data_IF_059242423981
#
_entry.id   IF_059242423981
#
_cell.length_a   1.000
_cell.length_b   1.000
_cell.length_c   1.000
_cell.angle_alpha   90.00
_cell.angle_beta   90.00
_cell.angle_gamma   90.00
#
_symmetry.space_group_name_H-M   'P 1'
#
loop_
_entity.id
_entity.type
_entity.pdbx_description
1 polymer ?
#
# COMPACT_ATOMS: atom_id res chain seq x y z
N UNK A 1 -20.48 20.56 -45.70
CA UNK A 1 -19.52 20.91 -44.37
C UNK A 1 -20.49 20.19 -43.68
N UNK A 2 -19.67 19.04 -42.90
CA UNK A 2 -20.75 18.17 -41.60
C UNK A 2 -19.51 18.93 -40.43
N UNK A 3 -20.80 19.38 -39.59
CA UNK A 3 -20.41 19.44 -38.42
C UNK A 3 -19.41 18.43 -37.03
N UNK A 4 -18.50 18.55 -36.88
CA UNK A 4 -17.73 17.91 -36.37
C UNK A 4 -17.98 17.88 -35.02
N UNK A 5 -18.89 16.94 -34.42
CA UNK A 5 -19.13 16.58 -32.59
C UNK A 5 -18.16 16.71 -32.02
N UNK A 6 -17.65 17.86 -31.26
CA UNK A 6 -16.62 18.25 -29.91
C UNK A 6 -17.14 16.71 -28.95
N UNK A 7 -15.92 16.29 -28.56
CA UNK A 7 -16.29 15.41 -27.28
C UNK A 7 -16.83 15.91 -26.06
N UNK A 8 -17.97 15.30 -25.71
CA UNK A 8 -18.90 16.01 -24.37
C UNK A 8 -17.57 15.45 -23.36
N UNK A 9 -17.13 16.27 -22.09
CA UNK A 9 -15.98 16.03 -20.96
C UNK A 9 -16.67 14.85 -20.28
N UNK A 10 -16.20 14.15 -20.25
CA UNK A 10 -16.95 13.25 -18.99
C UNK A 10 -16.91 13.38 -17.97
N UNK A 11 -18.12 13.57 -17.22
CA UNK A 11 -18.74 13.82 -16.11
C UNK A 11 -17.70 13.31 -14.97
N UNK A 12 -17.38 13.48 -14.36
CA UNK A 12 -16.54 12.77 -13.06
C UNK A 12 -17.36 12.24 -12.30
N UNK A 13 -17.70 10.88 -12.21
CA UNK A 13 -18.73 10.02 -11.56
C UNK A 13 -18.09 10.35 -9.93
N UNK A 14 -18.66 10.97 -8.98
CA UNK A 14 -18.51 11.18 -7.98
C UNK A 14 -18.45 9.78 -6.81
N UNK A 15 -17.24 9.52 -6.46
CA UNK A 15 -17.47 8.54 -5.77
C UNK A 15 -18.52 8.78 -4.51
N UNK A 16 -19.51 6.86 -4.66
CA UNK A 16 -19.92 7.49 -2.93
C UNK A 16 -19.82 5.62 -2.28
N UNK A 17 -18.91 5.89 -1.38
CA UNK A 17 -18.59 4.74 -0.32
C UNK A 17 -20.14 4.66 0.35
N UNK A 18 -20.62 3.45 0.07
CA UNK A 18 -21.81 2.70 1.38
C UNK A 18 -21.15 2.64 2.65
N UNK A 19 -21.77 3.06 3.39
CA UNK A 19 -21.24 2.57 5.17
C UNK A 19 -22.27 1.40 5.48
N UNK A 20 -21.12 0.68 6.03
CA UNK A 20 -22.24 -0.45 6.67
C UNK A 20 -23.70 -0.06 7.30
N UNK A 21 -23.85 0.83 8.23
CA UNK A 21 -24.81 1.30 8.67
C UNK A 21 -25.92 1.92 7.73
N UNK A 22 -25.68 2.54 7.04
CA UNK A 22 -25.99 2.59 5.73
C UNK A 22 -27.28 1.41 5.15
N UNK A 23 -26.29 0.87 4.64
CA UNK A 23 -26.92 -0.73 4.41
C UNK A 23 -27.21 -2.05 5.20
N UNK A 24 -26.97 -1.60 6.16
CA UNK A 24 -28.07 -2.05 7.22
C UNK A 24 -29.26 -1.41 7.81
N UNK A 25 -29.44 -0.13 7.85
CA UNK A 25 -30.83 0.41 7.49
C UNK A 25 -32.02 0.12 6.75
N UNK A 26 -31.33 -0.39 5.19
CA UNK A 26 -32.01 -1.04 4.02
C UNK A 26 -32.27 -2.64 4.15
N UNK A 27 -31.35 -2.97 5.81
CA UNK A 27 -31.44 -5.01 5.48
C UNK A 27 -30.76 -4.95 4.82
N UNK A 28 -29.43 -4.47 4.48
CA UNK A 28 -28.59 -5.05 3.29
C UNK A 28 -27.28 -5.33 4.80
N UNK A 29 -26.62 -5.95 3.52
CA UNK A 29 -24.86 -6.52 4.29
C UNK A 29 -24.09 -5.72 3.33
N UNK A 30 -22.65 -6.15 3.46
CA UNK A 30 -22.03 -6.09 2.85
C UNK A 30 -21.42 -6.90 2.40
N UNK A 31 -20.86 -7.81 0.81
CA UNK A 31 -19.63 -9.12 0.98
C UNK A 31 -18.62 -9.20 1.66
N UNK A 32 -17.91 -7.50 1.86
CA UNK A 32 -16.76 -7.29 2.53
C UNK A 32 -16.56 -5.54 2.92
N UNK A 33 -16.21 -5.75 4.09
CA UNK A 33 -15.84 -4.39 4.67
C UNK A 33 -14.35 -4.26 4.03
N UNK A 34 -14.62 -2.72 3.67
CA UNK A 34 -13.73 -2.00 3.40
C UNK A 34 -13.00 -1.33 4.69
N UNK A 35 -12.08 -1.88 5.05
CA UNK A 35 -11.13 -1.05 6.76
C UNK A 35 -9.95 -0.13 6.17
N UNK A 36 -10.86 1.12 6.18
CA UNK A 36 -9.61 2.19 5.57
C UNK A 36 -8.32 1.91 6.25
N UNK A 37 -8.69 2.13 8.06
CA UNK A 37 -7.51 2.26 8.42
C UNK A 37 -7.36 4.17 8.96
N UNK A 38 -6.69 4.43 10.19
CA UNK A 38 -6.31 6.12 10.36
C UNK A 38 -5.79 6.29 9.40
N UNK A 39 -4.38 5.83 8.79
CA UNK A 39 -4.03 6.60 8.13
C UNK A 39 -4.54 7.04 6.29
N UNK A 40 -5.54 6.02 5.84
CA UNK A 40 -6.41 5.94 4.63
C UNK A 40 -7.34 7.25 5.27
N UNK A 41 -7.77 7.46 6.43
CA UNK A 41 -8.47 8.68 6.57
C UNK A 41 -8.12 9.71 6.62
N UNK A 42 -6.88 9.88 7.41
CA UNK A 42 -6.50 11.27 8.21
C UNK A 42 -5.18 11.62 7.21
N UNK A 43 -4.17 10.96 6.47
CA UNK A 43 -3.42 11.22 5.70
C UNK A 43 -3.32 11.30 4.47
N UNK A 44 -3.55 12.87 3.92
CA UNK A 44 -3.66 13.34 2.41
C UNK A 44 -3.32 12.74 1.56
N UNK A 45 -1.67 12.57 2.06
CA UNK A 45 -1.16 11.41 0.57
C UNK A 45 -1.59 10.15 0.46
N UNK A 46 -1.95 9.68 1.10
CA UNK A 46 -3.07 8.04 1.74
C UNK A 46 -4.10 7.73 1.45
N UNK A 47 -5.04 9.31 1.54
CA UNK A 47 -6.60 9.16 0.93
C UNK A 47 -6.67 9.28 -0.63
N UNK A 48 -5.72 9.51 -1.37
CA UNK A 48 -5.82 8.95 -2.96
C UNK A 48 -5.09 7.41 -2.96
N UNK A 49 -4.72 6.76 -2.34
CA UNK A 49 -4.59 5.25 -2.27
C UNK A 49 -5.72 4.80 -1.87
N UNK A 50 -6.46 5.06 -0.40
CA UNK A 50 -8.03 4.70 -0.07
C UNK A 50 -9.09 4.93 -1.10
N UNK A 51 -9.14 6.21 -2.41
CA UNK A 51 -9.75 6.16 -3.30
C UNK A 51 -9.52 5.53 -4.38
N UNK A 52 -8.37 5.11 -4.91
CA UNK A 52 -8.15 4.57 -5.88
C UNK A 52 -8.06 3.31 -5.66
N UNK A 53 -8.32 2.51 -4.14
CA UNK A 53 -8.78 0.94 -4.52
C UNK A 53 -10.75 1.29 -3.61
N UNK A 54 -11.23 2.42 -3.45
CA UNK A 54 -12.47 2.26 -3.46
C UNK A 54 -13.09 2.10 -4.83
N UNK A 55 -12.25 3.45 -5.96
CA UNK A 55 -13.09 2.80 -7.19
C UNK A 55 -12.62 1.90 -7.81
N UNK A 56 -11.67 1.28 -7.37
CA UNK A 56 -11.58 -0.30 -8.10
C UNK A 56 -12.40 -1.31 -7.84
N UNK A 57 -12.75 -1.42 -6.42
CA UNK A 57 -13.75 -1.81 -5.74
C UNK A 57 -15.72 -1.83 -7.18
N UNK A 58 -15.41 -0.43 -6.97
CA UNK A 58 -16.95 -0.34 -7.63
C UNK A 58 -16.62 -0.53 -8.85
N UNK A 59 -15.32 -0.32 -9.53
CA UNK A 59 -15.37 -0.76 -10.90
C UNK A 59 -15.52 -2.43 -11.59
N UNK A 60 -15.17 -2.99 -10.40
CA UNK A 60 -15.65 -4.47 -10.27
C UNK A 60 -16.43 -4.95 -10.24
N UNK A 61 -17.32 -4.42 -9.30
CA UNK A 61 -18.84 -4.63 -9.01
C UNK A 61 -18.67 -5.24 -7.75
N UNK A 62 -17.91 -5.01 -6.62
CA UNK A 62 -17.84 -5.42 -5.72
C UNK A 62 -18.86 -5.04 -4.52
N UNK A 63 -19.59 -5.53 -3.98
CA UNK A 63 -20.38 -5.29 -2.73
C UNK A 63 -19.60 -5.26 -1.62
N UNK A 64 -19.27 -3.78 -1.52
CA UNK A 64 -18.64 -3.66 0.04
C UNK A 64 -19.04 -2.32 0.44
N UNK A 65 -18.76 -2.03 1.71
CA UNK A 65 -18.72 -0.62 2.71
C UNK A 65 -17.80 -0.46 3.39
N UNK A 66 -17.74 0.58 3.68
CA UNK A 66 -16.74 1.49 4.97
C UNK A 66 -17.30 1.23 6.42
N UNK A 67 -16.98 1.20 7.66
CA UNK A 67 -17.70 1.76 8.72
C UNK A 67 -17.62 3.11 9.50
N UNK A 68 -16.94 4.14 8.08
CA UNK A 68 -17.23 4.98 8.11
C UNK A 68 -16.42 6.01 9.96
N UNK A 69 -17.65 6.89 10.66
CA UNK A 69 -17.23 7.44 11.58
C UNK A 69 -17.26 6.45 12.64
N UNK A 70 -17.95 4.92 12.84
CA UNK A 70 -17.82 4.10 13.52
C UNK A 70 -16.45 3.21 13.71
N UNK A 71 -15.69 3.70 12.81
CA UNK A 71 -14.36 2.83 12.74
C UNK A 71 -13.44 4.04 13.24
N UNK A 72 -12.82 2.84 14.53
CA UNK A 72 -11.39 3.57 15.17
C UNK A 72 -10.27 2.75 14.92
N UNK A 73 -9.02 3.60 15.52
CA UNK A 73 -7.02 2.82 15.29
C UNK A 73 -7.70 1.36 15.41
N UNK A 74 -6.87 0.57 14.98
CA UNK A 74 -6.79 -1.12 15.17
C UNK A 74 -6.44 -1.47 16.58
N UNK A 75 -5.63 -0.19 17.04
CA UNK A 75 -4.55 -0.19 18.65
C UNK A 75 -2.79 -0.81 17.93
N UNK A 76 -2.80 -0.98 17.19
CA UNK A 76 -1.72 -1.34 16.62
C UNK A 76 -0.16 -0.36 16.78
N UNK A 77 -0.55 0.77 16.83
CA UNK A 77 0.57 1.59 17.75
C UNK A 77 0.80 1.70 18.95
N UNK A 78 -0.66 1.51 19.17
CA UNK A 78 -0.95 1.85 21.03
C UNK A 78 0.23 0.34 21.75
N UNK A 79 -0.42 -1.00 21.20
CA UNK A 79 0.18 -2.20 21.47
C UNK A 79 1.58 -2.21 21.30
N UNK A 80 2.36 -1.97 19.94
CA UNK A 80 3.90 -1.57 20.15
C UNK A 80 4.66 -0.72 21.18
N UNK A 81 3.73 0.62 20.97
CA UNK A 81 4.54 1.04 22.08
C UNK A 81 4.43 0.88 23.51
N UNK A 82 3.60 -0.47 23.48
CA UNK A 82 4.18 -0.84 25.24
C UNK A 82 2.73 -0.67 26.16
N UNK A 83 1.27 0.16 25.43
CA UNK A 83 0.49 1.00 26.22
C UNK A 83 -0.67 -0.63 26.04
N UNK A 84 -0.82 -1.71 26.28
CA UNK A 84 -1.83 -2.89 25.71
C UNK A 84 -2.84 -2.41 26.52
N UNK A 85 -3.33 -1.77 27.38
CA UNK A 85 -4.81 -1.35 27.89
C UNK A 85 -5.12 -0.34 26.23
N UNK A 86 -4.87 0.49 25.91
CA UNK A 86 -5.19 1.47 25.22
C UNK A 86 -5.19 0.45 23.79
N UNK A 87 -4.38 -0.46 23.32
CA UNK A 87 -4.80 -1.55 22.27
C UNK A 87 -6.06 -2.22 22.45
N UNK A 88 -5.96 -3.37 23.72
CA UNK A 88 -7.44 -3.88 24.11
C UNK A 88 -8.88 -3.00 24.06
N UNK A 89 -8.93 -1.90 24.41
CA UNK A 89 -9.95 -0.79 24.67
C UNK A 89 -10.26 -0.65 23.14
N UNK A 90 -9.45 -0.33 22.35
CA UNK A 90 -9.68 -0.02 20.77
C UNK A 90 -10.04 -0.97 20.35
N UNK A 91 -9.59 -2.15 20.34
CA UNK A 91 -9.83 -3.32 19.74
C UNK A 91 -11.47 -4.11 19.88
N UNK A 92 -11.25 -3.94 21.21
CA UNK A 92 -13.20 -4.41 21.86
C UNK A 92 -14.06 -3.90 21.15
N UNK A 93 -14.11 -2.28 21.12
CA UNK A 93 -15.01 -1.37 20.71
C UNK A 93 -14.80 -1.12 18.91
N UNK A 94 -13.79 -2.12 18.45
CA UNK A 94 -14.26 -2.76 16.71
C UNK A 94 -14.74 -3.89 16.71
N UNK A 95 -14.08 -4.39 17.66
CA UNK A 95 -14.88 -6.33 17.42
C UNK A 95 -16.37 -6.22 17.71
N UNK A 96 -16.76 -4.82 18.59
CA UNK A 96 -18.03 -5.02 19.21
C UNK A 96 -18.90 -4.60 18.13
N UNK A 97 -18.20 -3.55 17.53
CA UNK A 97 -18.75 -2.79 16.11
C UNK A 97 -18.97 -4.10 15.06
N UNK A 98 -18.04 -4.71 14.64
CA UNK A 98 -17.58 -5.39 13.22
C UNK A 98 -18.85 -6.58 13.81
N UNK A 99 -18.31 -7.08 15.05
CA UNK A 99 -19.49 -8.44 15.08
C UNK A 99 -21.19 -8.19 15.21
N UNK A 100 -21.49 -7.39 15.64
CA UNK A 100 -22.58 -6.53 16.05
C UNK A 100 -23.39 -6.35 13.98
N UNK A 101 -22.61 -5.76 13.24
CA UNK A 101 -22.61 -5.73 12.13
C UNK A 101 -22.86 -7.26 11.24
N UNK A 102 -22.06 -8.26 11.99
CA UNK A 102 -21.97 -9.59 11.24
C UNK A 102 -20.95 -9.30 10.77
N UNK A 103 -20.12 -9.09 10.20
CA UNK A 103 -18.93 -8.85 9.60
C UNK A 103 -18.29 -9.98 9.41
N UNK A 104 -17.84 -10.45 8.62
CA UNK A 104 -17.09 -11.74 8.19
C UNK A 104 -15.65 -12.22 7.26
N UNK A 105 -15.84 -10.94 6.15
CA UNK A 105 -14.62 -10.44 5.44
C UNK A 105 -14.32 -9.10 5.25
N UNK A 106 -12.89 -9.07 5.44
CA UNK A 106 -12.07 -7.88 5.51
C UNK A 106 -11.17 -7.18 4.98
N UNK A 107 -11.23 -6.16 3.54
CA UNK A 107 -9.73 -6.06 3.14
C UNK A 107 -9.24 -4.66 3.62
N UNK A 108 -8.02 -4.82 3.70
CA UNK A 108 -7.30 -3.25 4.14
C UNK A 108 -6.31 -3.04 3.30
N UNK A 109 -5.58 -1.78 3.13
CA UNK A 109 -4.79 -1.58 2.32
C UNK A 109 -3.10 -1.34 3.55
N UNK A 110 -3.28 -1.39 4.73
CA UNK A 110 -2.71 -1.07 5.83
C UNK A 110 -1.83 -2.45 6.59
N UNK A 111 -1.62 -2.80 6.37
CA UNK A 111 -0.08 -4.19 6.82
C UNK A 111 -0.27 -4.57 8.51
N UNK A 112 -0.49 -3.42 8.97
CA UNK A 112 -0.42 -3.26 10.33
C UNK A 112 -1.76 -3.28 10.70
N UNK A 113 -2.90 -2.81 9.82
CA UNK A 113 -4.54 -3.02 10.21
C UNK A 113 -4.55 -4.52 9.66
N UNK A 114 -3.89 -5.24 8.62
CA UNK A 114 -4.15 -6.27 8.64
C UNK A 114 -3.69 -7.35 9.42
N UNK A 115 -1.89 -7.51 9.93
CA UNK A 115 -1.91 -7.94 11.05
C UNK A 115 -1.91 -7.93 12.67
N UNK A 116 -2.58 -6.83 12.82
CA UNK A 116 -3.66 -6.93 13.76
C UNK A 116 -5.22 -7.06 13.90
N UNK A 117 -5.88 -7.00 12.49
CA UNK A 117 -7.14 -7.68 12.83
C UNK A 117 -7.06 -9.27 12.89
N UNK A 118 -6.23 -9.33 11.91
CA UNK A 118 -6.24 -11.24 11.44
C UNK A 118 -5.41 -12.31 12.49
N UNK A 119 -4.66 -11.61 13.21
CA UNK A 119 -3.41 -11.87 14.16
C UNK A 119 -3.43 -12.21 15.82
N UNK A 120 -4.28 -10.42 16.12
CA UNK A 120 -4.47 -10.47 17.65
C UNK A 120 -6.04 -10.41 17.74
N UNK A 121 -6.84 -10.05 16.96
CA UNK A 121 -8.10 -9.88 17.36
C UNK A 121 -9.03 -11.09 17.94
N UNK A 122 -8.30 -12.22 17.08
CA UNK A 122 -8.89 -13.14 17.69
C UNK A 122 -8.88 -13.98 18.89
N UNK A 123 -7.97 -13.14 19.51
CA UNK A 123 -7.69 -13.28 21.21
C UNK A 123 -8.81 -12.73 21.78
N UNK A 124 -9.50 -11.70 21.67
CA UNK A 124 -10.46 -10.82 22.05
C UNK A 124 -11.56 -10.85 21.43
N UNK A 125 -11.73 -12.26 20.63
CA UNK A 125 -12.71 -12.50 20.18
C UNK A 125 -13.45 -12.15 19.15
N UNK A 126 -12.67 -11.51 18.11
CA UNK A 126 -12.62 -10.83 16.31
C UNK A 126 -11.64 -12.01 15.62
N UNK A 127 -12.77 -12.98 15.43
CA UNK A 127 -12.34 -13.69 14.33
C UNK A 127 -12.72 -12.90 12.92
N UNK A 128 -12.53 -12.95 11.78
CA UNK A 128 -12.47 -12.68 10.16
C UNK A 128 -11.63 -12.78 9.18
N UNK A 129 -11.98 -13.40 8.45
CA UNK A 129 -11.03 -13.23 7.16
C UNK A 129 -10.74 -12.28 6.73
N UNK A 130 -9.55 -11.85 6.75
CA UNK A 130 -8.71 -10.62 6.97
C UNK A 130 -7.74 -10.86 5.51
N UNK A 131 -8.17 -10.23 4.39
CA UNK A 131 -7.38 -10.12 2.92
C UNK A 131 -6.32 -9.11 2.97
N UNK A 132 -5.12 -8.56 2.76
CA UNK A 132 -4.78 -7.56 2.38
C UNK A 132 -4.53 -6.99 0.52
N UNK A 133 -5.04 -5.37 1.02
CA UNK A 133 -5.45 -5.16 -0.86
C UNK A 133 -4.30 -5.87 -2.07
N UNK A 134 -2.89 -6.05 -1.33
CA UNK A 134 -2.58 -6.50 -2.88
C UNK A 134 -2.96 -7.95 -2.97
N UNK A 135 -3.16 -8.87 -1.97
CA UNK A 135 -3.56 -10.09 -2.49
C UNK A 135 -4.87 -10.38 -2.76
N UNK A 136 -5.65 -9.04 -2.79
CA UNK A 136 -7.32 -8.72 -3.50
C UNK A 136 -6.86 -8.42 -4.82
N UNK A 137 -6.11 -7.08 -4.87
CA UNK A 137 -5.59 -6.96 -6.31
C UNK A 137 -4.88 -8.37 -7.35
N UNK A 138 -4.40 -9.23 -6.43
CA UNK A 138 -3.40 -10.42 -7.29
C UNK A 138 -5.11 -11.45 -7.68
N UNK A 139 -6.12 -11.44 -6.79
CA UNK A 139 -7.11 -11.93 -7.23
C UNK A 139 -8.08 -11.60 -8.09
N UNK A 140 -7.94 -10.48 -8.35
CA UNK A 140 -9.31 -9.85 -9.02
C UNK A 140 -8.38 -9.32 -10.79
N UNK A 141 -7.13 -9.35 -10.59
CA UNK A 141 -6.52 -9.65 -11.41
C UNK A 141 -6.69 -11.09 -12.19
N UNK A 142 -6.06 -12.12 -11.39
CA UNK A 142 -6.52 -13.99 -11.55
C UNK A 142 -7.57 -13.67 -12.52
N UNK A 143 -8.88 -13.09 -11.70
CA UNK A 143 -10.08 -13.61 -12.28
C UNK A 143 -10.69 -12.43 -13.66
N UNK A 144 -9.68 -12.17 -13.72
CA UNK A 144 -9.70 -10.76 -15.08
C UNK A 144 -11.08 -10.06 -14.92
N UNK A 145 -10.91 -9.81 -13.75
CA UNK A 145 -12.19 -8.60 -13.29
C UNK A 145 -11.20 -7.16 -13.64
N UNK A 146 -9.73 -7.51 -13.42
CA UNK A 146 -8.92 -5.88 -13.70
C UNK A 146 -8.16 -6.89 -14.63
N UNK A 147 -8.36 -6.10 -15.97
CA UNK A 147 -7.58 -6.35 -17.41
C UNK A 147 -6.52 -5.43 -17.47
N UNK A 148 -5.59 -5.03 -16.48
CA UNK A 148 -4.70 -4.69 -16.43
C UNK A 148 -4.21 -4.94 -18.26
N UNK A 149 -4.82 -3.85 -18.96
CA UNK A 149 -3.86 -3.59 -20.57
C UNK A 149 -2.77 -3.05 -20.65
N UNK A 150 -1.94 -3.56 -20.28
CA UNK A 150 -0.47 -2.90 -20.59
C UNK A 150 -0.28 -1.57 -21.20
N UNK A 151 -1.35 -0.46 -19.51
CA UNK A 151 -1.35 0.68 -20.49
C UNK A 151 -0.09 1.27 -20.46
N UNK A 152 0.32 1.73 -21.63
CA UNK A 152 1.19 2.47 -22.36
C UNK A 152 2.70 3.28 -21.25
N UNK A 153 1.11 3.01 -19.98
CA UNK A 153 2.03 4.43 -18.65
C UNK A 153 3.14 3.95 -18.31
N UNK A 154 3.02 2.42 -18.02
CA UNK A 154 3.98 1.52 -17.02
C UNK A 154 4.62 0.82 -18.16
N UNK A 155 4.59 0.48 -19.43
CA UNK A 155 5.70 -0.16 -20.46
C UNK A 155 6.65 0.46 -20.29
N UNK A 156 7.55 -0.29 -19.69
CA UNK A 156 9.01 0.36 -19.56
C UNK A 156 9.63 1.02 -18.72
N UNK A 157 8.74 1.71 -17.62
CA UNK A 157 9.10 1.90 -16.74
C UNK A 157 9.92 1.33 -15.27
N UNK A 158 10.97 1.70 -15.17
CA UNK A 158 11.92 1.34 -13.49
C UNK A 158 10.72 1.45 -12.56
N UNK A 159 10.53 0.00 -11.85
CA UNK A 159 10.09 0.20 -10.75
C UNK A 159 10.84 -0.63 -9.74
N UNK A 160 10.82 -0.61 -8.71
CA UNK A 160 11.63 -0.73 -7.37
C UNK A 160 10.50 -1.23 -6.37
N UNK A 161 10.15 -2.38 -5.52
CA UNK A 161 9.34 -2.63 -4.93
C UNK A 161 10.20 -2.66 -3.52
N UNK A 162 9.10 -1.74 -2.38
CA UNK A 162 9.84 -1.90 -0.88
C UNK A 162 9.00 -2.79 0.19
N UNK A 163 9.33 -3.75 0.14
CA UNK A 163 8.90 -4.95 0.85
C UNK A 163 7.96 -4.65 2.49
N UNK A 164 7.11 -4.37 2.76
CA UNK A 164 6.24 -3.79 4.02
C UNK A 164 6.43 -5.07 5.19
N UNK A 165 6.86 -5.18 6.60
CA UNK A 165 8.02 -6.02 6.90
C UNK A 165 6.28 -6.44 7.51
N UNK A 166 5.66 -6.27 8.28
CA UNK A 166 4.17 -6.29 8.57
C UNK A 166 3.34 -7.43 7.30
N UNK A 167 3.47 -7.28 6.46
CA UNK A 167 2.97 -8.04 5.20
C UNK A 167 3.61 -9.04 4.56
N UNK A 168 4.82 -9.42 4.87
CA UNK A 168 6.28 -10.22 4.09
C UNK A 168 6.95 -10.87 5.11
N UNK A 169 7.40 -9.97 6.25
CA UNK A 169 8.06 -10.90 7.96
C UNK A 169 6.96 -11.49 8.73
N UNK A 170 6.13 -10.55 9.20
CA UNK A 170 4.78 -11.08 10.14
C UNK A 170 3.95 -12.31 9.27
N UNK A 171 3.62 -11.96 7.84
CA UNK A 171 2.32 -12.99 7.39
C UNK A 171 2.91 -13.15 6.02
N UNK A 172 4.34 -13.97 5.35
CA UNK A 172 5.04 -14.34 4.89
C UNK A 172 4.17 -14.24 3.44
N UNK A 173 3.78 -12.69 3.22
CA UNK A 173 3.33 -12.57 1.91
C UNK A 173 3.81 -11.96 0.98
N UNK A 174 5.11 -11.98 -0.31
CA UNK A 174 6.00 -11.99 -0.38
C UNK A 174 5.29 -11.50 -2.15
N UNK A 175 4.87 -12.56 -2.82
CA UNK A 175 4.74 -12.89 -4.29
C UNK A 175 3.51 -11.91 -4.87
N UNK A 176 2.30 -11.91 -4.25
CA UNK A 176 0.90 -10.79 -4.35
C UNK A 176 1.27 -9.55 -5.33
N UNK A 177 2.11 -9.02 -3.87
CA UNK A 177 2.56 -7.79 -4.65
C UNK A 177 3.07 -7.30 -6.00
N UNK A 178 4.44 -8.56 -6.06
CA UNK A 178 4.91 -8.62 -7.39
C UNK A 178 4.13 -9.20 -8.32
N UNK A 179 2.84 -10.40 -8.41
CA UNK A 179 2.23 -10.65 -9.04
C UNK A 179 1.01 -9.30 -9.91
N UNK A 180 0.97 -8.05 -8.73
CA UNK A 180 0.36 -7.13 -9.03
C UNK A 180 0.92 -6.15 -10.13
N UNK A 181 2.40 -6.34 -10.39
CA UNK A 181 3.51 -5.27 -10.18
C UNK A 181 3.77 -5.87 -11.69
N UNK A 182 3.43 -7.30 -11.69
CA UNK A 182 4.29 -8.02 -13.47
C UNK A 182 2.72 -7.24 -14.17
N UNK A 183 1.77 -7.29 -13.65
CA UNK A 183 0.55 -7.02 -14.41
C UNK A 183 0.44 -5.93 -15.58
N UNK A 184 1.67 -4.85 -14.46
CA UNK A 184 1.84 -3.49 -15.16
C UNK A 184 2.62 -3.83 -16.77
N UNK A 185 2.93 -4.78 -16.91
CA UNK A 185 4.51 -4.63 -18.05
C UNK A 185 5.37 -3.46 -17.82
N UNK A 186 5.68 -3.42 -16.61
CA UNK A 186 6.87 -2.37 -16.28
C UNK A 186 8.03 -3.32 -15.66
N UNK A 187 9.39 -2.49 -15.96
CA UNK A 187 10.29 -3.44 -15.23
C UNK A 187 10.55 -3.13 -14.12
N UNK A 188 10.37 -4.25 -13.65
CA UNK A 188 10.59 -4.84 -11.89
C UNK A 188 11.62 -5.11 -11.36
N UNK A 189 12.68 -4.16 -11.06
CA UNK A 189 13.65 -4.52 -10.74
C UNK A 189 13.96 -4.23 -9.37
N UNK A 190 14.53 -5.61 -8.68
CA UNK A 190 14.46 -5.78 -6.88
C UNK A 190 15.58 -5.20 -6.25
N UNK A 191 15.22 -4.65 -5.37
CA UNK A 191 16.35 -4.38 -4.45
C UNK A 191 17.17 -5.46 -3.81
N UNK A 192 18.49 -5.37 -3.69
CA UNK A 192 19.35 -6.71 -2.83
C UNK A 192 18.68 -6.69 -1.87
N UNK A 193 18.12 -6.03 -0.81
CA UNK A 193 17.49 -6.12 0.47
C UNK A 193 16.13 -6.41 0.18
N UNK A 194 15.27 -7.72 -0.34
CA UNK A 194 14.35 -7.88 -0.57
C UNK A 194 13.23 -8.77 0.17
N UNK A 195 12.33 -9.21 -0.18
CA UNK A 195 11.62 -10.25 0.83
C UNK A 195 11.54 -10.40 2.00
N UNK A 196 12.30 -11.44 2.73
CA UNK A 196 12.50 -11.76 3.76
C UNK A 196 13.94 -11.49 4.02
N UNK A 197 14.47 -10.44 3.78
CA UNK A 197 15.72 -9.75 3.96
C UNK A 197 15.48 -8.36 3.71
N UNK A 198 14.34 -8.16 3.19
CA UNK A 198 14.08 -6.54 2.99
C UNK A 198 14.26 -5.56 4.64
N UNK A 199 14.78 -4.74 4.22
CA UNK A 199 15.34 -3.56 5.02
C UNK A 199 14.30 -2.84 5.68
N UNK A 200 13.63 -2.46 6.43
CA UNK A 200 12.25 -1.57 7.12
C UNK A 200 12.67 -0.69 6.34
N UNK A 201 11.57 -0.13 6.72
CA UNK A 201 11.35 1.62 6.58
C UNK A 201 11.36 2.63 7.57
N UNK A 202 11.24 2.00 9.06
CA UNK A 202 11.78 2.81 9.99
C UNK A 202 10.82 3.05 11.01
N UNK A 203 9.59 3.02 10.10
CA UNK A 203 8.49 3.15 10.80
C UNK A 203 7.45 2.62 11.66
N UNK A 204 7.87 1.67 11.68
CA UNK A 204 6.89 0.39 12.23
C UNK A 204 7.05 0.21 13.72
N UNK A 205 6.65 -0.47 15.11
CA UNK A 205 6.64 -0.42 16.57
C UNK A 205 6.32 1.09 17.12
N UNK A 206 5.80 2.05 16.35
CA UNK A 206 5.81 3.28 17.00
C UNK A 206 6.78 4.45 16.37
N UNK A 207 7.53 3.88 15.79
CA UNK A 207 8.92 4.39 15.74
C UNK A 207 8.61 6.03 14.79
N UNK A 208 7.93 6.27 13.97
CA UNK A 208 7.77 7.23 13.28
C UNK A 208 7.37 8.46 13.92
N UNK A 209 6.50 7.99 15.34
CA UNK A 209 6.25 9.46 16.25
C UNK A 209 7.04 9.40 17.27
N UNK A 210 8.41 8.89 17.27
CA UNK A 210 9.13 9.06 18.22
C UNK A 210 10.69 10.36 17.43
N UNK A 211 11.01 11.17 18.61
CA UNK A 211 12.22 11.77 17.58
C UNK A 211 12.94 10.93 17.52
N UNK A 212 14.16 11.46 16.57
CA UNK A 212 15.03 10.37 16.02
C UNK A 212 16.03 10.20 16.89
N UNK A 213 16.58 9.36 17.07
CA UNK A 213 17.46 8.64 18.01
C UNK A 213 18.94 8.84 17.55
N UNK A 214 20.10 9.18 18.36
CA UNK A 214 21.16 9.45 17.43
C UNK A 214 21.77 8.06 17.26
N UNK A 215 22.46 8.22 15.50
CA UNK A 215 22.44 7.95 14.63
C UNK A 215 23.66 8.21 13.35
N UNK A 216 24.24 7.46 13.24
CA UNK A 216 24.92 8.04 11.62
C UNK A 216 23.72 8.43 10.60
N UNK A 217 22.75 7.69 10.46
CA UNK A 217 21.60 7.84 9.23
C UNK A 217 20.24 7.26 9.49
N UNK A 218 19.03 7.77 9.53
CA UNK A 218 17.86 7.22 9.10
C UNK A 218 17.73 5.66 8.57
N UNK A 219 16.52 4.83 9.38
CA UNK A 219 16.55 3.89 8.15
C UNK A 219 15.78 3.56 6.90
N UNK A 220 15.24 4.90 7.10
CA UNK A 220 14.08 5.15 5.95
C UNK A 220 15.30 5.71 4.53
N UNK A 221 15.96 6.74 5.29
CA UNK A 221 17.08 7.43 4.28
C UNK A 221 17.96 6.45 3.54
N UNK A 222 18.47 5.22 4.57
CA UNK A 222 19.08 4.13 3.95
C UNK A 222 18.08 3.39 2.99
N UNK A 223 17.50 2.90 3.27
CA UNK A 223 16.06 2.23 2.42
C UNK A 223 16.00 2.77 1.04
N UNK A 224 15.87 4.44 1.52
CA UNK A 224 15.59 4.99 -0.13
C UNK A 224 16.80 5.54 -0.85
N UNK A 225 18.04 5.08 -0.58
CA UNK A 225 19.31 4.98 -0.94
C UNK A 225 19.71 3.79 -1.72
N UNK A 226 19.34 2.48 -1.09
CA UNK A 226 19.23 1.46 -1.70
C UNK A 226 18.34 1.10 -2.86
N UNK A 227 17.01 2.29 -2.93
CA UNK A 227 16.15 1.90 -3.87
C UNK A 227 16.87 3.11 -4.84
N UNK A 228 17.21 3.83 -4.97
CA UNK A 228 17.37 5.00 -5.52
C UNK A 228 18.86 4.17 -6.64
N UNK A 229 19.58 3.40 -6.03
CA UNK A 229 20.84 2.94 -6.49
C UNK A 229 20.37 1.93 -7.08
N UNK A 230 19.19 0.92 -6.79
CA UNK A 230 18.69 -0.13 -7.70
C UNK A 230 17.99 0.36 -9.17
N UNK A 231 17.50 1.73 -8.80
CA UNK A 231 17.01 2.33 -10.06
C UNK A 231 17.21 2.54 -10.78
N UNK A 232 18.65 2.84 -10.44
CA UNK A 232 19.46 3.60 -11.40
C UNK A 232 20.61 2.42 -12.18
N UNK A 233 20.64 1.29 -11.62
CA UNK A 233 21.83 0.30 -12.06
C UNK A 233 22.75 0.13 -11.17
N UNK A 234 23.09 1.42 -10.13
CA UNK A 234 24.24 1.86 -9.62
C UNK A 234 24.16 0.28 -8.06
N UNK A 235 22.96 0.04 -8.27
CA UNK A 235 23.17 -1.48 -6.73
C UNK A 235 24.69 -2.25 -6.65
N UNK A 236 25.34 -2.37 -7.32
CA UNK A 236 26.88 -2.91 -6.87
C UNK A 236 27.60 -1.95 -6.51
N UNK A 237 27.38 -0.43 -6.53
CA UNK A 237 28.13 0.05 -6.16
C UNK A 237 28.11 0.57 -4.45
N UNK A 238 27.13 -0.14 -3.72
CA UNK A 238 26.63 0.21 -2.20
C UNK A 238 27.55 -1.00 -1.45
N UNK A 239 28.08 -1.83 -2.75
CA UNK A 239 28.83 -3.19 -1.67
C UNK A 239 30.55 -2.24 -1.40
N UNK A 240 30.49 -1.94 -2.12
CA UNK A 240 32.19 -1.17 -2.43
C UNK A 240 32.12 -0.05 -1.21
N UNK A 241 31.17 0.90 -0.40
CA UNK A 241 31.27 1.50 0.57
C UNK A 241 31.31 0.23 2.41
N UNK A 242 30.77 -1.12 1.66
CA UNK A 242 31.29 -1.82 2.97
C UNK A 242 32.20 -3.09 3.17
N UNK A 243 33.41 -2.58 2.28
CA UNK A 243 34.15 -3.51 1.76
C UNK A 243 34.18 -4.32 1.30
N UNK A 244 33.03 -5.22 0.72
CA UNK A 244 33.36 -5.76 -0.37
C UNK A 244 33.69 -5.82 -1.99
N UNK A 245 34.78 -6.30 -2.24
CA UNK A 245 34.99 -6.40 -3.13
C UNK A 245 34.24 -7.10 -4.43
N UNK A 246 33.24 -6.68 -5.21
CA UNK A 246 32.87 -7.56 -6.37
C UNK A 246 33.49 -6.78 -7.83
N UNK A 247 33.73 -8.02 -8.60
CA UNK A 247 33.97 -7.91 -10.01
C UNK A 247 33.27 -6.49 -10.42
N UNK A 248 34.15 -5.90 -11.23
CA UNK A 248 33.64 -5.14 -11.43
C UNK A 248 33.19 -5.25 -13.19
N UNK A 249 31.84 -5.25 -13.77
CA UNK A 249 30.96 -4.62 -14.57
C UNK A 249 30.71 -3.35 -14.49
N UNK A 250 30.89 -2.72 -15.76
CA UNK A 250 30.56 -1.04 -15.37
C UNK A 250 29.17 -1.32 -15.36
N UNK A 251 28.58 -0.52 -14.00
CA UNK A 251 26.92 -0.57 -14.12
C UNK A 251 26.66 0.64 -15.70
N UNK A 252 25.30 -0.31 -15.81
CA UNK A 252 25.20 0.66 -16.72
C UNK A 252 24.19 1.94 -16.05
N UNK A 253 24.08 2.90 -16.05
CA UNK A 253 23.73 4.21 -15.83
C UNK A 253 22.12 4.18 -16.58
N UNK A 254 21.19 4.43 -15.84
CA UNK A 254 19.79 4.23 -16.27
C UNK A 254 19.51 6.08 -15.62
N UNK A 255 18.74 6.57 -16.34
CA UNK A 255 18.36 7.65 -15.46
C UNK A 255 17.04 7.29 -14.75
N UNK A 256 16.97 8.31 -13.37
CA UNK A 256 15.89 8.20 -12.52
C UNK A 256 14.75 8.96 -13.17
N UNK A 257 14.75 9.24 -14.06
CA UNK A 257 13.66 10.21 -14.54
C UNK A 257 12.32 8.79 -14.76
N UNK A 258 11.50 9.06 -14.07
CA UNK A 258 10.51 8.50 -14.09
C UNK A 258 9.87 7.27 -13.67
N UNK A 259 11.28 6.89 -12.85
CA UNK A 259 11.38 5.89 -12.29
C UNK A 259 10.34 5.65 -10.94
N UNK A 260 10.05 4.56 -10.28
CA UNK A 260 8.98 4.15 -9.09
C UNK A 260 9.33 3.62 -7.98
N UNK A 261 8.99 4.18 -7.21
CA UNK A 261 9.38 3.38 -5.49
C UNK A 261 7.90 2.57 -5.17
N UNK A 262 7.26 1.48 -5.98
CA UNK A 262 6.12 0.66 -5.68
C UNK A 262 6.19 0.09 -3.81
N UNK A 263 5.11 0.67 -3.21
CA UNK A 263 5.03 0.58 -1.63
C UNK A 263 3.17 -0.50 -1.61
N UNK A 264 2.87 -0.87 -0.41
CA UNK A 264 1.67 -1.10 -0.50
C UNK A 264 1.86 -1.85 1.55
N UNK A 265 1.99 -0.16 1.66
CA UNK A 265 1.62 0.15 3.27
C UNK A 265 1.74 1.69 3.85
N UNK A 266 0.59 2.76 4.25
CA UNK A 266 0.47 3.61 4.40
C UNK A 266 2.13 3.98 5.16
N UNK A 267 2.91 3.78 6.01
CA UNK A 267 3.53 3.93 6.73
C UNK A 267 5.00 4.35 6.22
N UNK A 268 5.31 2.85 4.68
CA UNK A 268 5.85 2.75 3.93
C UNK A 268 5.86 4.10 2.83
N UNK A 269 4.41 4.42 2.65
CA UNK A 269 4.29 5.35 1.94
C UNK A 269 5.47 6.75 2.48
N UNK A 270 4.96 7.00 3.66
CA UNK A 270 5.60 8.27 4.21
C UNK A 270 6.72 8.69 4.09
N UNK A 271 6.78 6.99 4.80
CA UNK A 271 8.91 7.06 4.91
C UNK A 271 9.81 6.83 3.91
N UNK A 272 8.92 5.90 2.53
CA UNK A 272 9.95 5.90 1.17
C UNK A 272 9.65 7.71 0.65
N UNK A 273 8.65 8.32 0.51
CA UNK A 273 8.45 9.81 -0.10
C UNK A 273 9.73 10.85 0.85
N UNK A 274 9.48 10.70 2.02
CA UNK A 274 10.32 11.65 2.89
C UNK A 274 11.62 11.29 2.10
N UNK A 275 12.75 10.15 2.32
CA UNK A 275 13.73 9.94 2.12
C UNK A 275 13.91 10.12 0.56
N UNK A 276 12.82 10.22 -0.31
CA UNK A 276 13.14 10.82 -1.66
C UNK A 276 13.16 11.95 -2.09
N UNK A 277 12.19 13.00 -0.43
CA UNK A 277 12.41 14.30 -0.31
C UNK A 277 14.14 14.59 -0.11
N UNK A 278 14.34 14.18 0.72
CA UNK A 278 15.31 14.26 1.82
C UNK A 278 16.64 14.24 0.66
N UNK A 279 16.53 13.34 -0.39
CA UNK A 279 17.57 13.20 -1.26
C UNK A 279 17.60 14.20 -2.54
N UNK A 280 16.45 14.84 -2.99
CA UNK A 280 16.32 15.74 -3.59
C UNK A 280 16.00 15.45 -5.46
N UNK A 281 14.87 13.54 -4.65
CA UNK A 281 14.63 13.19 -6.03
C UNK A 281 13.64 13.31 -6.96
N UNK A 282 12.50 14.15 -5.91
CA UNK A 282 11.11 14.02 -6.03
C UNK A 282 10.30 14.68 -7.28
N UNK A 283 11.13 15.08 -8.08
CA UNK A 283 11.16 15.48 -9.81
C UNK A 283 11.84 14.67 -10.56
N UNK A 284 12.15 13.09 -10.29
CA UNK A 284 13.07 11.86 -10.69
C UNK A 284 12.18 10.95 -10.39
N UNK A 285 11.95 10.60 -8.84
CA UNK A 285 11.68 9.33 -8.66
C UNK A 285 9.99 9.69 -8.00
N UNK A 286 9.00 8.49 -8.41
CA UNK A 286 7.66 9.11 -7.42
C UNK A 286 7.64 7.64 -6.45
N UNK A 287 6.93 7.67 -5.67
CA UNK A 287 6.08 6.81 -4.54
C UNK A 287 4.97 6.58 -4.60
N UNK A 288 4.16 5.47 -4.92
CA UNK A 288 3.23 4.88 -5.62
C UNK A 288 2.52 3.74 -4.70
N UNK A 289 1.37 3.75 -3.95
CA UNK A 289 0.98 1.85 -3.37
C UNK A 289 0.32 1.30 -5.27
N UNK A 290 0.47 0.03 -4.68
CA UNK A 290 -0.13 -0.84 -5.80
C UNK A 290 -1.58 -0.52 -6.49
N UNK A 291 -2.64 0.12 -5.34
CA UNK A 291 -3.59 0.69 -5.72
C UNK A 291 -3.91 1.33 -7.07
N UNK A 292 -3.24 2.58 -6.73
CA UNK A 292 -2.74 3.92 -7.29
C UNK A 292 -2.30 3.89 -8.56
N UNK A 293 -1.20 2.38 -8.73
CA UNK A 293 -0.38 2.20 -10.10
C UNK A 293 -1.79 1.20 -10.89
N UNK A 294 -2.45 0.58 -10.51
CA UNK A 294 -3.32 -0.33 -10.87
C UNK A 294 -4.26 0.78 -11.67
N UNK A 295 -5.21 1.53 -10.70
CA UNK A 295 -6.24 1.90 -11.09
C UNK A 295 -5.92 3.04 -12.30
N UNK A 296 -4.65 3.75 -12.10
CA UNK A 296 -4.02 4.71 -13.48
C UNK A 296 -3.88 3.77 -14.37
N UNK A 297 -3.60 2.77 -14.58
CA UNK A 297 -3.02 1.33 -15.68
C UNK A 297 -4.59 1.09 -16.17
N UNK A 298 -5.78 1.15 -15.52
CA UNK A 298 -7.21 0.65 -15.91
C UNK A 298 -7.76 2.21 -16.04
N UNK A 299 -7.27 3.10 -16.35
CA UNK A 299 -7.69 4.59 -16.32
C UNK A 299 -8.39 5.04 -15.46
N UNK A 300 -9.15 4.34 -14.53
CA UNK A 300 -9.89 4.79 -13.40
C UNK A 300 -8.97 5.47 -12.47
N UNK A 301 -9.64 6.85 -12.68
CA UNK A 301 -9.10 8.06 -12.59
C UNK A 301 -9.91 8.64 -10.97
N UNK A 302 -8.76 8.38 -9.97
CA UNK A 302 -8.74 8.91 -8.45
C UNK A 302 -9.38 10.24 -8.55
#
# INVERSE_FOLDING_TARGET
MTPTSSPTPSTKRQLTVPTVADLAAEGKAPEILFWVGCAGAFDDRYKRVTRAFARILEHVGTNYAVLGLEESCTGDPAKRAGNEFLFQMQAMQNITTMNGYGIKKIVTACPHCFNTIKNEYPALGGDYEVIHHSTYLQQLINEGKVAVQGGESYKGRRITFHDSCYLGRANNIYEAPRDVLAALDADLVEMKRSKANGLCCGAGGAQMWKEPEPGKKDINIERTEEALATLSGQAAALDNLRGVETERTAPSQHSLQGSIIAVSCPFCMTMMSDGVKNKEQESAVQVFDLAELIASAEGINA
#
